data_IF_735828617124
#
_entry.id   IF_735828617124
#
_cell.length_a   1.000
_cell.length_b   1.000
_cell.length_c   1.000
_cell.angle_alpha   90.00
_cell.angle_beta   90.00
_cell.angle_gamma   90.00
#
_symmetry.space_group_name_H-M   'P 1'
#
loop_
_entity.id
_entity.type
_entity.pdbx_description
1 polymer ?
#
# COMPACT_ATOMS: atom_id res chain seq x y z
N UNK A 1 9.38 11.49 16.06
CA UNK A 1 8.17 10.99 15.83
C UNK A 1 8.22 10.87 13.83
N UNK A 2 7.82 9.70 13.49
CA UNK A 2 8.11 9.17 11.95
C UNK A 2 7.92 10.28 11.34
N UNK A 3 6.97 10.97 11.70
CA UNK A 3 6.48 12.37 11.13
C UNK A 3 7.74 13.50 10.52
N UNK A 4 8.31 13.64 11.04
CA UNK A 4 9.51 14.16 10.93
C UNK A 4 10.70 13.79 10.04
N UNK A 5 10.52 12.80 9.83
CA UNK A 5 11.77 12.04 8.64
C UNK A 5 11.54 12.26 7.17
N UNK A 6 9.90 12.16 7.42
CA UNK A 6 9.27 11.72 5.56
C UNK A 6 8.34 12.88 5.64
N UNK A 7 8.39 14.29 4.95
CA UNK A 7 7.85 15.69 4.54
C UNK A 7 6.78 14.75 3.75
N UNK A 8 5.56 14.65 4.02
CA UNK A 8 4.33 14.62 3.06
C UNK A 8 3.80 13.08 3.20
N UNK A 9 3.91 12.48 4.39
CA UNK A 9 3.90 11.34 4.97
C UNK A 9 2.43 11.62 6.00
N UNK A 10 1.77 11.52 6.40
CA UNK A 10 0.51 11.17 7.31
C UNK A 10 0.32 10.21 7.78
N UNK A 11 -0.80 10.09 9.36
CA UNK A 11 -0.65 8.56 9.55
C UNK A 11 -1.70 8.16 9.94
N UNK A 12 -2.94 7.11 9.58
CA UNK A 12 -4.17 7.11 9.94
C UNK A 12 -4.25 5.85 10.23
N UNK A 13 -5.41 5.71 11.35
CA UNK A 13 -5.69 4.48 12.57
C UNK A 13 -5.72 5.00 13.94
N UNK A 14 -5.62 4.06 14.56
CA UNK A 14 -5.41 4.12 16.24
C UNK A 14 -4.24 3.67 16.51
N UNK A 15 -3.95 4.24 17.86
CA UNK A 15 -2.61 3.73 18.11
C UNK A 15 -1.47 3.29 17.34
N UNK A 16 -0.81 1.92 17.81
CA UNK A 16 0.25 1.22 17.03
C UNK A 16 -0.16 0.38 15.57
N UNK A 17 -1.53 0.69 15.33
CA UNK A 17 -1.41 0.24 14.02
C UNK A 17 -1.95 1.60 13.19
N UNK A 18 -1.03 2.41 13.16
CA UNK A 18 -0.98 3.83 11.93
C UNK A 18 -0.52 3.67 10.88
N UNK A 19 -1.19 3.32 10.37
CA UNK A 19 -0.75 3.49 8.44
C UNK A 19 -0.32 4.58 8.30
N UNK A 20 0.59 4.34 7.26
CA UNK A 20 1.35 5.78 7.14
C UNK A 20 0.79 5.70 5.69
N UNK A 21 0.32 7.04 4.99
CA UNK A 21 -0.33 7.70 3.39
C UNK A 21 0.31 8.57 3.38
N UNK A 22 0.50 9.00 1.99
CA UNK A 22 1.08 9.97 1.19
C UNK A 22 -0.12 11.05 0.72
N UNK A 23 0.09 12.29 1.75
CA UNK A 23 -0.39 13.34 1.66
C UNK A 23 -0.96 13.62 0.18
N UNK A 24 -1.86 14.00 -0.25
CA UNK A 24 -2.26 14.34 -1.40
C UNK A 24 -2.71 13.71 -2.54
N UNK A 25 -2.86 12.03 -2.01
CA UNK A 25 -3.44 11.10 -2.31
C UNK A 25 -4.54 10.37 -1.26
N UNK A 26 -4.65 9.23 -1.87
CA UNK A 26 -5.73 8.46 -1.39
C UNK A 26 -5.20 7.19 -0.78
N UNK A 27 -3.74 7.19 -1.14
CA UNK A 27 -3.01 5.86 -0.86
C UNK A 27 -2.19 5.78 0.56
N UNK A 28 -2.48 4.76 0.82
CA UNK A 28 -1.10 4.16 1.93
C UNK A 28 0.25 3.93 1.43
N UNK A 29 1.17 4.17 1.96
CA UNK A 29 2.34 3.53 1.72
C UNK A 29 2.80 2.38 1.41
N UNK A 30 2.22 1.31 1.53
CA UNK A 30 2.37 0.18 1.35
C UNK A 30 1.33 -0.20 -0.48
N UNK A 31 0.30 0.33 -0.36
CA UNK A 31 -0.34 0.33 -1.66
C UNK A 31 0.63 0.88 -3.12
N UNK A 32 0.99 1.61 -2.80
CA UNK A 32 1.97 2.62 -3.62
C UNK A 32 3.38 1.48 -3.70
N UNK A 33 3.91 0.97 -2.90
CA UNK A 33 5.04 0.45 -2.75
C UNK A 33 4.89 -1.24 -3.78
N UNK A 34 3.55 -1.78 -3.42
CA UNK A 34 2.97 -2.77 -3.95
C UNK A 34 2.63 -2.32 -5.60
N UNK A 35 2.17 -1.57 -5.86
CA UNK A 35 1.83 -0.79 -7.72
C UNK A 35 3.22 -0.39 -8.06
N UNK A 36 4.31 -0.87 -7.73
CA UNK A 36 5.84 -0.48 -7.87
C UNK A 36 6.21 -2.03 -7.99
N UNK A 37 6.23 -3.22 -7.29
CA UNK A 37 6.41 -4.44 -7.42
C UNK A 37 5.49 -4.99 -8.51
N UNK A 38 4.15 -4.46 -8.36
CA UNK A 38 3.44 -4.87 -9.73
C UNK A 38 3.72 -4.24 -11.39
N UNK A 39 3.65 -2.79 -11.50
CA UNK A 39 4.84 -2.12 -12.47
C UNK A 39 6.29 -2.13 -12.68
N UNK A 40 6.63 -2.57 -12.03
CA UNK A 40 8.19 -2.69 -12.33
C UNK A 40 9.15 -1.60 -12.36
N UNK A 41 8.49 -0.58 -12.36
CA UNK A 41 9.14 0.93 -12.47
C UNK A 41 8.22 1.88 -11.60
N UNK A 42 9.00 3.35 -11.95
CA UNK A 42 8.70 4.93 -11.32
C UNK A 42 7.68 5.23 -12.41
N UNK A 43 8.16 4.60 -13.21
CA UNK A 43 7.86 5.55 -14.89
C UNK A 43 6.51 4.89 -15.13
N UNK A 44 6.53 3.87 -15.12
CA UNK A 44 5.48 2.87 -15.48
C UNK A 44 4.08 3.01 -14.22
N UNK A 45 4.91 3.03 -12.96
CA UNK A 45 3.47 3.83 -12.05
C UNK A 45 3.07 4.98 -12.44
N UNK A 46 3.98 5.67 -12.77
CA UNK A 46 3.37 7.04 -12.79
C UNK A 46 2.32 8.05 -14.17
N UNK A 47 3.17 6.67 -15.37
CA UNK A 47 1.88 6.82 -16.54
C UNK A 47 0.85 5.86 -16.34
N UNK A 48 0.67 5.19 -15.10
CA UNK A 48 -0.75 4.55 -15.36
C UNK A 48 -1.71 4.60 -14.33
N UNK A 49 -0.98 5.32 -13.55
CA UNK A 49 -2.13 5.47 -12.18
C UNK A 49 -2.17 7.75 -12.38
N UNK A 50 -2.78 7.94 -11.27
CA UNK A 50 -2.47 9.40 -10.63
C UNK A 50 -1.83 9.88 -9.71
N UNK A 51 -0.48 8.78 -9.62
CA UNK A 51 0.37 9.07 -8.44
C UNK A 51 1.66 9.74 -9.67
N UNK A 52 2.14 11.09 -9.18
CA UNK A 52 3.61 12.15 -9.34
C UNK A 52 4.47 10.87 -8.41
N UNK A 53 5.70 11.22 -9.61
CA UNK A 53 7.28 10.62 -9.26
C UNK A 53 7.46 10.72 -7.90
N UNK A 54 6.90 12.21 -7.16
CA UNK A 54 7.59 12.87 -5.41
C UNK A 54 6.46 11.64 -4.89
N UNK A 55 5.30 11.15 -5.07
CA UNK A 55 5.03 10.07 -4.16
C UNK A 55 5.51 8.45 -4.14
N UNK A 56 5.66 8.30 -5.59
CA UNK A 56 6.32 6.77 -6.02
C UNK A 56 7.48 6.93 -4.72
N UNK A 57 8.54 8.14 -4.99
CA UNK A 57 9.88 8.44 -4.28
C UNK A 57 10.08 8.19 -2.96
N UNK A 58 8.86 9.26 -2.55
CA UNK A 58 8.61 9.09 -0.64
C UNK A 58 8.05 7.28 -0.36
N UNK A 59 7.54 7.10 -0.94
CA UNK A 59 7.04 5.89 -0.76
C UNK A 59 8.06 4.67 -0.45
N UNK A 60 8.93 4.69 -2.44
CA UNK A 60 10.06 3.87 -1.43
C UNK A 60 11.38 4.40 -0.35
N UNK A 61 11.52 5.64 -0.19
CA UNK A 61 12.11 6.49 0.84
C UNK A 61 12.14 5.60 2.05
N UNK A 62 9.90 5.56 2.37
CA UNK A 62 10.00 4.82 3.54
C UNK A 62 10.15 3.67 3.73
N UNK A 63 9.51 2.64 3.02
CA UNK A 63 10.25 0.95 2.69
C UNK A 63 11.28 1.24 2.48
N UNK A 64 12.55 1.54 2.41
CA UNK A 64 13.81 1.48 2.49
C UNK A 64 14.44 1.16 4.20
N UNK A 65 13.21 2.03 5.28
CA UNK A 65 13.78 2.18 6.09
C UNK A 65 12.70 1.50 7.54
N UNK A 66 11.71 1.09 6.62
CA UNK A 66 10.45 0.13 7.20
C UNK A 66 10.16 -0.86 6.42
N UNK A 67 11.21 -1.65 5.81
CA UNK A 67 10.62 -2.39 5.17
C UNK A 67 9.48 -3.69 5.62
N UNK A 68 9.86 -4.20 6.77
CA UNK A 68 8.90 -4.96 7.17
C UNK A 68 7.64 -4.57 7.50
N UNK A 69 7.28 -3.38 7.53
CA UNK A 69 6.13 -3.15 7.85
C UNK A 69 5.02 -3.17 6.69
N UNK A 70 5.83 -2.72 5.45
CA UNK A 70 5.53 -2.40 3.83
C UNK A 70 5.16 -4.05 3.81
N UNK A 71 5.94 -5.05 4.08
CA UNK A 71 6.55 -6.78 3.83
C UNK A 71 5.01 -7.42 4.34
N UNK A 72 4.32 -7.11 5.87
CA UNK A 72 3.80 -7.68 6.26
C UNK A 72 1.97 -7.33 5.74
N UNK A 73 2.14 -6.00 5.61
CA UNK A 73 1.16 -5.18 5.32
C UNK A 73 0.30 -5.65 3.26
N UNK A 74 1.61 -6.13 2.47
CA UNK A 74 1.01 -6.58 1.26
C UNK A 74 1.25 -7.96 1.62
N UNK A 75 1.89 -8.65 2.48
CA UNK A 75 1.55 -10.10 2.67
C UNK A 75 0.15 -10.35 3.33
N UNK A 76 -0.49 -9.18 4.10
CA UNK A 76 -1.84 -9.65 4.80
C UNK A 76 -2.80 -9.33 3.50
N UNK A 77 -2.71 -8.27 2.91
CA UNK A 77 -3.37 -8.10 1.49
C UNK A 77 -3.27 -9.46 0.25
N UNK A 78 -2.13 -9.42 0.53
CA UNK A 78 -2.51 -10.78 -0.59
C UNK A 78 -2.91 -12.43 -0.05
N UNK A 79 -3.49 -12.33 0.83
CA UNK A 79 -3.99 -13.58 1.86
C UNK A 79 -4.84 -14.28 1.07
N UNK A 80 -5.27 -15.47 0.67
CA UNK A 80 -5.89 -16.27 -0.36
C UNK A 80 -7.11 -15.87 0.22
N UNK A 81 -8.69 -15.76 -0.98
CA UNK A 81 -9.68 -15.54 -0.76
C UNK A 81 -11.03 -16.34 0.31
N UNK A 82 -10.39 -17.87 0.27
CA UNK A 82 -10.23 -18.99 0.76
C UNK A 82 -10.21 -18.64 2.27
N UNK A 83 -9.67 -18.15 2.55
CA UNK A 83 -9.56 -17.65 4.13
C UNK A 83 -10.37 -16.85 4.59
N UNK A 84 -10.56 -15.94 3.72
CA UNK A 84 -11.33 -14.72 3.97
C UNK A 84 -12.87 -15.44 3.62
N UNK A 85 -13.52 -16.45 3.25
CA UNK A 85 -14.76 -17.26 2.87
C UNK A 85 -14.82 -17.64 4.45
N UNK A 86 -13.66 -18.00 4.91
CA UNK A 86 -14.25 -18.59 5.98
C UNK A 86 -14.66 -18.12 7.46
N UNK A 87 -13.97 -16.85 7.45
CA UNK A 87 -13.94 -15.70 8.08
C UNK A 87 -15.43 -14.78 8.23
N UNK A 88 -15.31 -15.01 6.34
CA UNK A 88 -16.76 -14.09 6.17
C UNK A 88 -17.57 -14.69 5.30
N UNK A 89 -18.54 -15.48 5.42
CA UNK A 89 -19.10 -16.18 4.89
C UNK A 89 -20.04 -15.55 4.13
N UNK A 90 -20.26 -14.07 3.96
CA UNK A 90 -21.29 -13.55 3.02
C UNK A 90 -20.72 -12.46 2.09
N UNK A 91 -19.36 -13.18 2.09
CA UNK A 91 -18.46 -12.05 0.57
C UNK A 91 -18.84 -13.05 -0.17
N UNK A 92 -19.46 -13.14 -0.98
CA UNK A 92 -19.10 -13.32 -2.38
C UNK A 92 -18.36 -12.65 -3.22
N UNK A 93 -17.11 -13.68 -3.67
CA UNK A 93 -16.12 -13.31 -4.77
C UNK A 93 -16.66 -13.35 -6.14
N UNK A 94 -16.44 -12.53 -6.67
CA UNK A 94 -16.61 -12.06 -7.94
C UNK A 94 -16.71 -13.21 -9.05
N UNK A 95 -17.89 -14.00 -9.59
CA UNK A 95 -17.32 -14.80 -10.52
C UNK A 95 -16.76 -14.59 -11.30
N UNK A 96 -15.50 -15.56 -11.60
CA UNK A 96 -14.77 -15.41 -12.77
C UNK A 96 -15.52 -15.49 -14.32
N UNK A 97 -15.59 -14.78 -14.89
CA UNK A 97 -16.57 -15.18 -16.10
C UNK A 97 -15.47 -15.85 -17.25
N UNK A 98 -15.60 -16.61 -17.85
CA UNK A 98 -15.07 -17.84 -18.70
C UNK A 98 -14.37 -16.66 -20.26
#
# INVERSE_FOLDING_TARGET
MRTRQFPGIAFRGEDAGRRPWAIGTGLDIWEICHMIEDFGSIEDVVANSQLEERHVRLALAYRDRYADEITEAITENRRPVEEWRELYPFVQAPRATP
#
